data_IF_976632698637
#
_entry.id   IF_976632698637
#
_cell.length_a   1.000
_cell.length_b   1.000
_cell.length_c   1.000
_cell.angle_alpha   90.00
_cell.angle_beta   90.00
_cell.angle_gamma   90.00
#
_symmetry.space_group_name_H-M   'P 1'
#
loop_
_entity.id
_entity.type
_entity.pdbx_description
1 polymer ?
#
# COMPACT_ATOMS: atom_id res chain seq x y z
N UNK A 1 18.18 -37.49 -60.09
CA UNK A 1 17.10 -36.92 -60.84
C UNK A 1 15.68 -37.35 -60.31
N UNK A 2 14.89 -36.12 -59.79
CA UNK A 2 13.32 -36.31 -60.03
C UNK A 2 12.97 -34.99 -58.24
N UNK A 3 12.44 -34.05 -59.29
CA UNK A 3 12.04 -33.34 -58.16
C UNK A 3 10.93 -32.96 -57.82
N UNK A 4 11.06 -32.68 -55.92
CA UNK A 4 9.58 -31.80 -55.33
C UNK A 4 10.08 -30.62 -54.50
N UNK A 5 9.92 -29.42 -55.05
CA UNK A 5 8.29 -29.03 -54.94
C UNK A 5 8.65 -28.26 -53.32
N UNK A 6 8.88 -26.36 -53.93
CA UNK A 6 9.09 -26.01 -52.58
C UNK A 6 7.87 -25.43 -51.40
N UNK A 7 8.40 -24.80 -50.54
CA UNK A 7 7.31 -24.43 -49.42
C UNK A 7 8.50 -23.03 -49.36
N UNK A 8 8.24 -21.72 -49.67
CA UNK A 8 8.53 -20.79 -49.35
C UNK A 8 8.13 -20.58 -47.80
N UNK A 9 8.68 -20.48 -47.39
CA UNK A 9 8.89 -19.75 -45.80
C UNK A 9 8.79 -18.08 -45.94
N UNK A 10 8.40 -17.31 -46.40
CA UNK A 10 8.12 -15.90 -46.30
C UNK A 10 7.66 -15.57 -44.79
N UNK A 11 9.39 -15.16 -44.04
CA UNK A 11 8.99 -14.64 -42.95
C UNK A 11 9.04 -12.88 -43.58
N UNK A 12 8.07 -12.89 -43.13
CA UNK A 12 7.00 -11.06 -43.50
C UNK A 12 7.32 -10.57 -41.85
N UNK A 13 8.46 -10.12 -41.38
CA UNK A 13 9.08 -9.55 -40.23
C UNK A 13 8.21 -7.97 -40.32
N UNK A 14 6.87 -8.29 -40.33
CA UNK A 14 6.15 -6.37 -40.26
C UNK A 14 6.86 -6.15 -38.49
N UNK A 15 7.41 -5.28 -38.74
CA UNK A 15 8.19 -4.60 -37.24
C UNK A 15 7.13 -3.70 -37.04
N UNK A 16 6.12 -3.96 -36.09
CA UNK A 16 5.35 -3.36 -35.30
C UNK A 16 6.26 -2.74 -34.05
N UNK A 17 6.54 -1.21 -34.88
CA UNK A 17 6.42 0.03 -33.96
C UNK A 17 5.22 0.27 -33.37
N UNK A 18 5.31 0.16 -31.89
CA UNK A 18 4.44 0.27 -31.16
C UNK A 18 4.36 1.62 -30.25
N UNK A 19 3.57 2.08 -31.27
CA UNK A 19 3.49 4.14 -30.67
C UNK A 19 2.40 3.84 -29.16
N UNK A 20 2.71 3.97 -27.93
CA UNK A 20 2.00 3.72 -26.63
C UNK A 20 0.26 4.33 -26.98
N UNK A 21 0.43 5.60 -27.53
CA UNK A 21 -1.18 6.44 -27.53
C UNK A 21 -2.56 5.81 -28.44
N UNK A 22 -2.58 4.43 -29.16
CA UNK A 22 -3.76 3.69 -29.16
C UNK A 22 -4.41 2.29 -28.04
N UNK A 23 -4.96 2.75 -26.78
CA UNK A 23 -5.97 2.14 -26.25
C UNK A 23 -6.68 1.46 -27.30
N UNK A 24 -7.08 0.49 -27.94
CA UNK A 24 -8.44 0.01 -28.61
C UNK A 24 -9.11 -0.56 -27.27
N UNK A 25 -10.42 -0.19 -27.04
CA UNK A 25 -11.15 -0.78 -26.31
C UNK A 25 -11.88 -1.97 -26.75
N UNK A 26 -10.78 -3.15 -26.18
CA UNK A 26 -11.68 -4.67 -26.95
C UNK A 26 -12.99 -4.51 -25.83
N UNK A 27 -14.75 -3.88 -26.44
CA UNK A 27 -15.67 -4.29 -25.78
C UNK A 27 -15.93 -5.77 -25.97
N UNK A 28 -15.95 -6.50 -25.17
CA UNK A 28 -16.36 -7.89 -24.80
C UNK A 28 -18.04 -8.43 -24.93
N UNK A 29 -18.53 -8.93 -26.40
CA UNK A 29 -19.74 -9.46 -26.07
C UNK A 29 -20.53 -9.64 -24.72
N UNK A 30 -21.85 -9.27 -24.57
CA UNK A 30 -22.97 -8.89 -23.40
C UNK A 30 -23.04 -10.58 -22.87
N UNK A 31 -22.91 -11.08 -23.98
CA UNK A 31 -22.73 -12.91 -23.55
C UNK A 31 -22.15 -13.38 -22.64
N UNK A 32 -21.11 -12.85 -22.82
CA UNK A 32 -19.69 -13.11 -21.64
C UNK A 32 -19.53 -12.63 -20.43
N UNK A 33 -20.65 -11.70 -20.35
CA UNK A 33 -20.55 -10.67 -19.02
C UNK A 33 -21.86 -11.18 -18.39
N UNK A 34 -22.96 -11.73 -18.94
CA UNK A 34 -24.15 -12.59 -18.50
C UNK A 34 -23.87 -14.03 -17.72
N UNK A 35 -23.13 -14.77 -18.93
CA UNK A 35 -22.11 -15.57 -17.75
C UNK A 35 -21.48 -15.86 -16.85
N UNK A 36 -20.85 -14.69 -17.07
CA UNK A 36 -20.03 -14.41 -15.41
C UNK A 36 -20.73 -13.65 -14.72
N UNK A 37 -21.59 -13.48 -14.62
CA UNK A 37 -22.89 -13.57 -13.31
C UNK A 37 -24.03 -14.10 -12.75
N UNK A 38 -23.96 -15.09 -13.89
CA UNK A 38 -24.47 -16.25 -14.06
C UNK A 38 -23.75 -17.17 -13.08
N UNK A 39 -22.63 -17.29 -13.01
CA UNK A 39 -21.57 -18.09 -12.30
C UNK A 39 -21.15 -17.57 -10.79
N UNK A 40 -20.76 -16.45 -10.99
CA UNK A 40 -21.17 -15.58 -9.26
C UNK A 40 -22.23 -15.68 -8.63
N UNK A 41 -23.74 -15.82 -8.96
CA UNK A 41 -24.27 -16.16 -8.40
C UNK A 41 -24.83 -17.54 -8.00
N UNK A 42 -24.57 -18.42 -8.59
CA UNK A 42 -24.31 -20.20 -8.34
C UNK A 42 -23.53 -20.41 -7.99
N UNK A 43 -22.44 -19.89 -8.03
CA UNK A 43 -21.16 -20.09 -6.43
C UNK A 43 -22.07 -19.42 -5.04
N UNK A 44 -22.39 -18.12 -5.18
CA UNK A 44 -22.91 -17.60 -3.90
C UNK A 44 -24.22 -18.34 -3.74
N UNK A 45 -25.23 -18.98 -4.01
CA UNK A 45 -26.14 -19.89 -3.68
C UNK A 45 -25.03 -21.27 -2.79
N UNK A 46 -24.44 -21.67 -3.48
CA UNK A 46 -23.46 -22.83 -2.68
C UNK A 46 -22.80 -22.13 -1.27
N UNK A 47 -22.64 -21.42 -1.21
CA UNK A 47 -22.35 -20.62 -0.10
C UNK A 47 -23.42 -21.01 1.28
N UNK A 48 -24.93 -20.55 0.61
CA UNK A 48 -25.68 -20.70 1.45
C UNK A 48 -26.06 -22.13 1.63
N UNK A 49 -25.75 -22.92 0.73
CA UNK A 49 -26.44 -24.36 1.41
C UNK A 49 -25.11 -24.87 2.47
N UNK A 50 -24.34 -24.86 2.16
CA UNK A 50 -23.43 -25.82 3.07
C UNK A 50 -23.21 -25.37 4.63
N UNK A 51 -23.71 -23.60 5.10
CA UNK A 51 -23.54 -23.20 6.36
C UNK A 51 -25.08 -22.98 7.02
N UNK A 52 -25.60 -23.87 8.16
CA UNK A 52 -26.79 -24.03 8.28
C UNK A 52 -26.98 -22.79 9.77
N UNK A 53 -27.71 -21.44 9.01
CA UNK A 53 -27.95 -20.45 9.91
C UNK A 53 -28.59 -20.35 11.35
N UNK A 54 -27.17 -20.23 12.18
CA UNK A 54 -28.42 -19.47 13.62
C UNK A 54 -28.88 -18.14 13.35
N UNK A 55 -30.12 -18.46 13.41
CA UNK A 55 -31.18 -17.52 13.41
C UNK A 55 -31.27 -16.46 13.83
N UNK A 56 -29.96 -15.02 14.21
CA UNK A 56 -30.59 -14.03 14.19
C UNK A 56 -29.25 -13.32 14.09
N UNK A 57 -29.65 -12.03 13.03
CA UNK A 57 -28.81 -11.35 12.85
C UNK A 57 -28.22 -11.44 11.13
N UNK A 58 -28.29 -10.83 10.30
CA UNK A 58 -27.96 -11.41 8.97
C UNK A 58 -26.17 -11.48 8.67
N UNK A 59 -25.65 -12.45 8.23
CA UNK A 59 -23.80 -12.31 8.29
C UNK A 59 -23.50 -11.29 7.25
N UNK A 60 -24.41 -10.34 6.70
CA UNK A 60 -23.95 -9.31 5.77
C UNK A 60 -23.46 -7.90 7.20
N UNK A 61 -24.53 -8.00 7.66
CA UNK A 61 -25.01 -6.95 9.09
C UNK A 61 -23.27 -7.31 9.43
N UNK A 62 -23.44 -8.45 10.12
CA UNK A 62 -21.97 -8.80 10.87
C UNK A 62 -20.38 -8.66 10.38
N UNK A 63 -20.37 -8.93 9.14
CA UNK A 63 -19.19 -8.35 8.07
C UNK A 63 -18.90 -7.21 8.04
N UNK A 64 -20.29 -6.44 7.68
CA UNK A 64 -20.26 -4.55 7.47
C UNK A 64 -19.83 -4.24 8.90
N UNK A 65 -20.36 -4.26 9.46
CA UNK A 65 -19.97 -3.68 11.45
C UNK A 65 -18.74 -4.26 11.20
N UNK A 66 -17.99 -5.07 11.59
CA UNK A 66 -16.71 -5.65 11.28
C UNK A 66 -15.87 -5.03 10.24
N UNK A 67 -16.37 -4.75 9.22
CA UNK A 67 -15.51 -3.99 8.51
C UNK A 67 -14.76 -2.54 8.73
N UNK A 68 -16.11 -1.62 9.44
CA UNK A 68 -16.36 -0.56 9.91
C UNK A 68 -15.36 -0.16 11.31
N UNK A 69 -15.17 -1.38 12.65
CA UNK A 69 -15.01 -1.32 13.41
C UNK A 69 -13.45 -2.00 13.55
N UNK A 70 -12.74 -2.91 12.66
CA UNK A 70 -12.00 -3.77 12.56
C UNK A 70 -10.68 -2.42 12.54
N UNK A 71 -10.47 -1.28 12.30
CA UNK A 71 -9.79 -0.25 11.74
C UNK A 71 -9.83 0.58 12.12
N UNK A 72 -11.57 1.27 12.45
CA UNK A 72 -11.61 2.70 13.49
C UNK A 72 -11.65 2.56 14.90
N UNK A 73 -10.92 2.01 15.47
CA UNK A 73 -10.54 2.11 17.45
C UNK A 73 -10.15 3.48 17.56
N UNK A 74 -9.36 4.54 16.61
CA UNK A 74 -8.39 5.35 16.60
C UNK A 74 -9.77 6.58 16.45
N UNK A 75 -11.11 6.49 15.61
CA UNK A 75 -12.05 6.84 15.85
C UNK A 75 -12.98 7.05 16.74
N UNK A 76 -13.35 6.08 17.30
CA UNK A 76 -14.65 5.74 18.10
C UNK A 76 -14.23 4.80 19.43
N UNK A 77 -13.13 5.01 19.87
CA UNK A 77 -12.89 4.95 21.37
C UNK A 77 -13.04 5.57 22.27
N UNK A 78 -13.59 5.96 23.46
CA UNK A 78 -14.19 6.39 24.87
C UNK A 78 -12.89 6.42 25.43
N UNK A 79 -12.81 7.40 26.03
CA UNK A 79 -11.90 7.66 26.91
C UNK A 79 -11.60 6.75 28.26
N UNK A 80 -13.00 6.32 28.71
CA UNK A 80 -13.08 5.07 29.56
C UNK A 80 -12.19 3.72 29.26
N UNK A 81 -12.67 3.29 28.04
CA UNK A 81 -12.36 1.88 27.39
C UNK A 81 -10.86 2.63 26.88
N UNK A 82 -9.66 3.95 26.87
CA UNK A 82 -8.84 4.23 26.61
C UNK A 82 -8.15 4.01 28.18
N UNK A 83 -8.68 4.87 29.13
CA UNK A 83 -8.45 3.81 30.53
C UNK A 83 -8.05 2.44 30.83
N UNK A 84 -9.40 1.78 30.76
CA UNK A 84 -9.18 0.36 31.00
C UNK A 84 -8.17 -0.12 29.80
N UNK A 85 -7.95 -0.17 29.11
CA UNK A 85 -6.81 -0.60 27.96
C UNK A 85 -5.42 -0.10 29.39
N UNK A 86 -5.30 0.97 29.33
CA UNK A 86 -3.88 1.06 30.23
C UNK A 86 -3.72 0.74 31.46
N UNK A 87 -4.45 0.88 31.71
CA UNK A 87 -4.48 0.47 33.56
C UNK A 87 -4.42 -1.43 33.41
N UNK A 88 -5.19 -1.92 32.46
CA UNK A 88 -4.95 -3.55 32.12
C UNK A 88 -3.42 -4.16 31.67
N UNK A 89 -2.82 -2.97 30.74
CA UNK A 89 -1.66 -3.52 30.54
C UNK A 89 -0.65 -3.26 31.53
N UNK A 90 -0.60 -1.91 32.04
CA UNK A 90 -0.01 -1.67 33.41
C UNK A 90 0.78 -3.07 34.01
N UNK A 91 -0.86 -3.27 34.58
CA UNK A 91 -0.90 -4.80 35.47
C UNK A 91 -0.37 -6.04 34.93
N UNK A 92 -0.68 -6.03 33.84
CA UNK A 92 -0.15 -7.15 32.80
C UNK A 92 1.53 -6.82 32.59
N UNK A 93 1.81 -6.06 32.63
CA UNK A 93 3.52 -5.34 32.77
C UNK A 93 3.95 -5.71 34.47
N UNK A 94 3.11 -5.27 35.03
CA UNK A 94 3.56 -5.98 36.95
C UNK A 94 3.97 -7.46 36.96
N UNK A 95 2.67 -7.93 36.50
CA UNK A 95 2.37 -9.27 36.80
C UNK A 95 3.87 -10.25 35.59
N UNK A 96 4.59 -9.97 35.33
CA UNK A 96 5.61 -10.35 34.25
C UNK A 96 5.50 -10.92 33.37
N UNK A 97 3.68 -10.24 32.92
CA UNK A 97 3.43 -10.90 31.46
C UNK A 97 3.08 -12.31 31.32
N UNK A 98 2.32 -13.21 32.44
CA UNK A 98 1.98 -14.20 32.56
C UNK A 98 0.51 -15.12 31.24
N UNK A 99 0.01 -13.65 31.34
CA UNK A 99 -1.04 -13.89 30.34
C UNK A 99 -0.28 -13.80 28.75
N UNK A 100 -0.51 -15.14 28.09
CA UNK A 100 0.00 -15.26 26.29
C UNK A 100 -1.00 -14.16 25.45
N UNK A 101 -1.98 -13.97 25.75
CA UNK A 101 -3.19 -13.13 24.83
C UNK A 101 -3.76 -12.22 25.79
N UNK A 102 -2.79 -10.80 26.20
CA UNK A 102 -3.80 -10.23 26.93
C UNK A 102 -4.99 -9.19 26.04
N UNK A 103 -4.36 -9.01 24.90
CA UNK A 103 -5.67 -7.99 24.11
C UNK A 103 -7.07 -9.01 23.91
N UNK A 104 -6.88 -10.65 23.85
CA UNK A 104 -8.25 -11.05 24.06
C UNK A 104 -8.84 -11.03 24.97
N UNK A 105 -8.41 -10.65 26.15
CA UNK A 105 -9.19 -10.42 27.76
C UNK A 105 -9.48 -9.53 27.72
N UNK A 106 -8.71 -8.17 26.67
CA UNK A 106 -9.20 -6.58 26.79
C UNK A 106 -10.44 -6.84 26.24
N UNK A 107 -10.46 -7.50 24.96
CA UNK A 107 -11.79 -7.23 24.10
C UNK A 107 -12.66 -7.96 24.75
N UNK A 108 -12.84 -9.17 25.59
CA UNK A 108 -13.71 -9.68 26.79
C UNK A 108 -14.05 -8.10 27.66
N UNK A 109 -13.25 -7.68 28.40
CA UNK A 109 -13.73 -6.49 29.47
C UNK A 109 -13.96 -5.36 28.98
N UNK A 110 -13.67 -5.18 27.38
CA UNK A 110 -14.74 -4.19 26.84
C UNK A 110 -15.57 -4.40 25.51
N UNK A 111 -16.40 -5.33 26.65
CA UNK A 111 -17.75 -6.37 26.08
C UNK A 111 -17.55 -6.88 24.38
N UNK A 112 -16.40 -7.02 24.14
CA UNK A 112 -15.88 -7.25 22.89
C UNK A 112 -16.89 -6.19 21.47
N UNK A 113 -17.05 -4.84 21.74
CA UNK A 113 -17.16 -3.70 21.30
C UNK A 113 -15.64 -3.59 20.26
N UNK A 114 -14.83 -3.72 20.61
CA UNK A 114 -13.45 -3.94 19.87
C UNK A 114 -12.86 -4.96 19.51
N UNK A 115 -12.37 -5.52 18.73
CA UNK A 115 -11.45 -6.66 18.09
C UNK A 115 -9.97 -6.84 18.98
N UNK A 116 -9.91 -7.39 19.10
CA UNK A 116 -8.40 -8.05 20.02
C UNK A 116 -7.52 -6.96 19.22
N UNK A 117 -7.10 -7.54 18.30
CA UNK A 117 -6.17 -7.02 16.81
C UNK A 117 -6.14 -5.39 16.56
N UNK A 118 -7.16 -4.77 16.58
CA UNK A 118 -7.50 -3.60 16.51
C UNK A 118 -7.33 -2.85 18.12
N UNK A 119 -7.51 -3.43 18.88
CA UNK A 119 -7.30 -3.05 20.21
C UNK A 119 -5.43 -3.22 20.44
N UNK A 120 -4.58 -4.22 19.84
CA UNK A 120 -3.15 -4.34 20.11
C UNK A 120 -2.62 -3.57 19.02
N UNK A 121 -3.15 -3.22 17.90
CA UNK A 121 -2.76 -1.83 16.78
C UNK A 121 -3.00 -0.83 17.62
N UNK A 122 -3.66 -0.11 18.05
CA UNK A 122 -4.12 0.71 18.97
C UNK A 122 -2.99 0.93 20.07
N UNK A 123 -2.82 0.04 20.95
CA UNK A 123 -1.81 -0.05 21.70
C UNK A 123 -0.60 0.87 21.63
N UNK A 124 0.25 -0.37 20.80
CA UNK A 124 1.15 0.00 20.19
C UNK A 124 1.49 1.03 19.08
N UNK A 125 0.62 1.70 19.15
CA UNK A 125 0.98 2.61 17.75
C UNK A 125 0.87 4.77 18.63
N UNK A 126 -0.47 3.87 19.73
CA UNK A 126 -0.81 5.02 20.19
C UNK A 126 -1.27 5.37 21.53
N UNK A 127 -1.65 3.95 22.15
CA UNK A 127 -2.11 4.23 23.71
C UNK A 127 -0.48 4.22 24.77
N UNK A 128 0.26 3.23 24.29
CA UNK A 128 1.87 2.85 24.83
C UNK A 128 2.27 4.24 25.74
N UNK A 129 2.23 4.02 27.00
CA UNK A 129 2.80 5.39 27.97
C UNK A 129 3.99 5.78 27.39
N UNK A 130 5.38 5.21 26.77
CA UNK A 130 6.62 5.23 26.60
C UNK A 130 6.67 6.08 24.93
N UNK A 131 5.79 6.11 24.15
CA UNK A 131 5.84 6.99 22.62
C UNK A 131 5.98 8.56 23.16
N UNK A 132 6.87 8.26 22.56
CA UNK A 132 7.02 10.36 22.25
C UNK A 132 5.89 10.63 20.80
N UNK A 133 5.19 11.22 21.19
CA UNK A 133 3.82 12.00 20.36
C UNK A 133 4.20 13.13 19.90
N UNK A 134 5.02 14.23 19.95
CA UNK A 134 6.11 15.14 19.26
C UNK A 134 6.16 14.94 18.04
N UNK A 135 6.14 16.88 17.54
CA UNK A 135 6.82 16.35 15.80
C UNK A 135 7.81 15.89 15.53
N UNK A 136 8.38 15.18 14.59
CA UNK A 136 9.47 15.13 14.01
C UNK A 136 10.39 16.24 13.74
N UNK A 137 11.40 15.95 14.21
CA UNK A 137 12.56 17.53 13.96
C UNK A 137 12.86 16.92 12.27
N UNK A 138 13.53 18.17 11.71
CA UNK A 138 14.10 17.95 10.85
C UNK A 138 15.26 16.47 10.90
N UNK A 139 16.19 16.33 11.84
CA UNK A 139 17.12 15.57 12.24
C UNK A 139 16.87 14.15 12.03
N UNK A 140 15.62 14.20 13.04
CA UNK A 140 15.05 12.77 13.33
C UNK A 140 14.76 12.31 12.07
N UNK A 141 14.32 13.23 10.36
CA UNK A 141 13.62 12.71 9.49
C UNK A 141 14.54 12.53 8.41
N UNK A 142 15.82 13.23 8.75
CA UNK A 142 16.73 12.92 7.46
C UNK A 142 17.58 11.35 8.29
N UNK A 143 17.43 11.37 9.50
CA UNK A 143 17.74 9.93 10.26
C UNK A 143 17.51 8.89 9.27
N UNK A 144 15.86 8.33 9.82
CA UNK A 144 15.15 8.05 8.92
C UNK A 144 15.70 7.87 7.58
N UNK A 145 15.42 8.95 7.02
CA UNK A 145 16.01 8.46 5.12
C UNK A 145 16.97 8.08 4.91
N UNK A 146 18.40 8.22 5.83
CA UNK A 146 19.34 7.87 5.88
C UNK A 146 19.55 6.24 6.07
N UNK A 147 19.21 6.16 7.01
CA UNK A 147 18.61 4.78 7.76
C UNK A 147 18.20 3.57 6.13
N UNK A 148 16.83 4.02 6.07
CA UNK A 148 15.90 3.96 5.35
C UNK A 148 16.46 3.45 3.70
N UNK A 149 17.40 4.26 3.14
CA UNK A 149 17.41 3.86 1.91
C UNK A 149 18.88 3.10 1.82
N UNK A 150 19.47 3.19 3.19
CA UNK A 150 20.86 1.93 3.48
C UNK A 150 20.24 0.30 3.32
N UNK A 151 18.88 0.19 3.72
CA UNK A 151 18.32 -1.00 3.94
C UNK A 151 17.44 -1.49 2.64
N UNK A 152 17.38 -0.30 2.17
CA UNK A 152 16.45 -0.41 0.79
C UNK A 152 17.73 -1.12 -0.45
N UNK A 153 18.34 -0.39 -0.35
CA UNK A 153 19.71 -0.47 -1.08
C UNK A 153 20.37 -2.06 -1.06
N UNK A 154 20.52 -2.61 0.61
CA UNK A 154 21.23 -3.79 0.78
C UNK A 154 19.95 -4.43 0.30
N UNK A 155 18.92 -4.75 0.29
CA UNK A 155 17.51 -5.58 0.74
C UNK A 155 17.06 -6.04 -0.99
N UNK A 156 18.21 -5.54 -2.22
CA UNK A 156 17.27 -5.78 -3.34
C UNK A 156 16.53 -6.81 -4.46
N UNK A 157 16.66 -7.39 -3.82
CA UNK A 157 15.51 -8.63 -3.95
C UNK A 157 14.41 -8.98 -2.85
N UNK A 158 14.21 -7.78 -2.63
CA UNK A 158 12.14 -8.51 -2.32
C UNK A 158 12.84 -8.23 -0.56
N UNK A 159 13.11 -7.26 0.15
CA UNK A 159 13.19 -7.70 1.47
C UNK A 159 12.41 -6.09 2.14
N UNK A 160 11.87 -6.58 3.62
CA UNK A 160 10.92 -5.67 4.28
C UNK A 160 12.01 -4.92 5.19
N UNK A 161 12.38 -3.46 4.90
CA UNK A 161 12.79 -2.66 5.82
C UNK A 161 12.09 -2.99 7.24
N UNK A 162 13.33 -3.43 8.12
CA UNK A 162 13.07 -3.70 9.60
C UNK A 162 13.00 -2.95 10.47
N UNK A 163 12.07 -2.47 10.63
CA UNK A 163 11.31 -0.88 11.40
C UNK A 163 11.54 -1.04 12.88
N UNK A 164 11.60 -2.99 13.56
CA UNK A 164 11.96 -3.44 14.15
C UNK A 164 13.65 -3.16 14.84
N UNK A 165 14.47 -2.71 14.23
CA UNK A 165 15.84 -2.35 14.15
C UNK A 165 16.08 -0.62 14.49
N UNK A 166 15.53 -0.52 13.77
CA UNK A 166 15.31 1.39 13.66
C UNK A 166 14.44 1.92 14.93
N UNK A 167 13.69 1.68 15.62
CA UNK A 167 13.25 1.71 16.98
C UNK A 167 13.70 1.96 18.03
N UNK A 168 14.61 1.26 18.47
CA UNK A 168 15.75 1.46 19.90
C UNK A 168 16.76 2.01 19.17
N UNK A 169 17.14 2.23 17.94
CA UNK A 169 18.15 3.28 17.44
C UNK A 169 17.92 4.23 17.59
N UNK A 170 16.52 4.85 17.01
CA UNK A 170 15.71 6.55 17.46
C UNK A 170 15.82 7.17 19.18
N UNK A 171 15.31 5.56 19.70
CA UNK A 171 15.44 6.11 22.00
C UNK A 171 16.64 6.66 21.83
N UNK A 172 18.38 5.29 21.28
CA UNK A 172 19.50 5.42 21.84
C UNK A 172 19.76 7.19 20.97
N UNK A 173 19.77 7.59 19.85
CA UNK A 173 20.29 8.42 19.23
C UNK A 173 19.08 10.36 19.48
N UNK A 174 17.97 10.05 19.59
CA UNK A 174 17.44 11.32 20.20
C UNK A 174 16.49 10.89 21.54
N UNK A 175 16.52 10.23 22.39
CA UNK A 175 15.76 10.00 23.57
C UNK A 175 14.45 9.54 23.44
N UNK A 176 13.61 9.07 22.02
CA UNK A 176 12.67 9.45 21.96
C UNK A 176 12.35 8.01 21.19
N UNK A 177 11.53 7.35 22.34
CA UNK A 177 10.89 6.12 21.58
C UNK A 177 9.61 6.35 20.47
N UNK A 178 9.97 6.58 19.13
CA UNK A 178 8.66 6.90 18.59
C UNK A 178 8.12 4.95 18.09
N UNK A 179 6.69 5.53 17.50
CA UNK A 179 6.37 4.16 17.55
C UNK A 179 6.88 3.64 16.07
N UNK A 180 6.84 2.59 15.89
CA UNK A 180 7.21 1.69 14.22
C UNK A 180 6.44 2.21 13.03
N UNK A 181 5.27 2.36 12.65
CA UNK A 181 4.18 3.06 12.31
C UNK A 181 4.73 4.32 11.72
N UNK A 182 4.63 5.37 12.74
CA UNK A 182 5.15 6.44 12.56
C UNK A 182 6.57 6.25 11.75
N UNK A 183 7.86 5.92 12.15
CA UNK A 183 8.40 5.51 11.24
C UNK A 183 8.62 5.05 9.90
N UNK A 184 7.33 4.08 9.51
CA UNK A 184 7.30 3.00 8.36
C UNK A 184 6.45 4.80 7.28
N UNK A 185 5.82 5.66 7.92
CA UNK A 185 5.08 6.53 7.62
C UNK A 185 5.88 7.60 6.77
N UNK A 186 6.51 7.97 7.50
CA UNK A 186 7.61 8.93 7.50
C UNK A 186 8.48 8.99 6.38
N UNK A 187 9.10 7.49 6.02
CA UNK A 187 9.93 6.91 5.17
C UNK A 187 8.68 6.75 3.78
N UNK A 188 7.17 6.07 4.12
CA UNK A 188 6.81 5.81 2.76
C UNK A 188 6.35 7.36 2.12
N UNK A 189 6.10 8.30 3.06
CA UNK A 189 5.43 10.07 2.80
C UNK A 189 6.60 10.90 1.93
N UNK A 190 7.82 10.13 2.49
CA UNK A 190 8.98 10.96 1.59
C UNK A 190 9.39 10.01 0.46
N UNK A 191 9.10 8.62 0.46
CA UNK A 191 9.12 8.18 -1.19
C UNK A 191 7.92 8.82 -2.24
N UNK A 192 6.96 8.50 -1.98
CA UNK A 192 5.68 9.55 -2.62
C UNK A 192 5.65 10.88 -2.92
N UNK A 193 6.81 11.40 -2.06
CA UNK A 193 7.23 12.94 -2.67
C UNK A 193 8.32 12.65 -3.84
N UNK A 194 9.75 11.68 -3.75
CA UNK A 194 10.18 12.13 -4.30
C UNK A 194 10.08 11.61 -5.91
N UNK A 195 8.76 10.66 -5.55
CA UNK A 195 8.32 9.70 -7.11
C UNK A 195 7.87 11.02 -7.51
N UNK A 196 7.09 11.66 -7.03
CA UNK A 196 6.28 12.59 -7.59
C UNK A 196 7.77 13.55 -8.23
N UNK A 197 8.19 14.26 -7.41
CA UNK A 197 9.20 15.42 -8.08
C UNK A 197 9.98 14.83 -9.20
N UNK A 198 10.05 13.25 -9.15
CA UNK A 198 11.31 12.77 -10.25
C UNK A 198 10.09 12.87 -11.49
N UNK A 199 8.97 12.38 -11.34
CA UNK A 199 8.12 12.73 -12.11
C UNK A 199 7.73 14.10 -13.33
N UNK A 200 7.88 15.06 -12.13
CA UNK A 200 8.02 16.33 -12.50
C UNK A 200 8.80 16.99 -13.16
N UNK A 201 10.46 16.54 -13.15
CA UNK A 201 11.56 16.72 -13.23
C UNK A 201 11.49 15.83 -14.80
N UNK A 202 11.00 14.52 -14.65
CA UNK A 202 10.95 14.15 -16.19
C UNK A 202 9.89 14.75 -17.11
N UNK A 203 8.90 15.37 -16.88
CA UNK A 203 7.56 16.33 -17.86
C UNK A 203 8.80 17.53 -17.97
N UNK A 204 9.32 18.21 -17.24
CA UNK A 204 10.07 19.77 -17.65
C UNK A 204 11.16 18.69 -18.47
N UNK A 205 12.45 17.92 -18.55
CA UNK A 205 13.22 17.60 -19.44
C UNK A 205 12.70 17.23 -20.60
N UNK A 206 11.68 16.46 -20.45
CA UNK A 206 10.70 16.17 -21.65
C UNK A 206 10.71 17.70 -22.58
N UNK A 207 9.32 18.59 -22.26
CA UNK A 207 8.90 19.63 -22.66
C UNK A 207 10.31 20.38 -23.08
N UNK A 208 11.61 20.79 -22.50
CA UNK A 208 12.58 21.80 -23.13
C UNK A 208 12.82 20.96 -24.23
N UNK A 209 13.22 19.67 -24.38
CA UNK A 209 13.81 18.39 -25.87
C UNK A 209 12.70 18.80 -26.69
N UNK A 210 11.59 18.71 -26.53
CA UNK A 210 10.31 18.79 -27.38
C UNK A 210 10.51 20.33 -27.85
N UNK A 211 10.60 21.32 -26.84
CA UNK A 211 11.11 22.80 -27.95
C UNK A 211 12.12 23.27 -28.68
N UNK A 212 13.25 22.15 -28.32
CA UNK A 212 13.99 22.53 -29.07
C UNK A 212 14.69 21.35 -30.32
N UNK A 213 13.73 20.86 -30.10
CA UNK A 213 13.62 19.69 -31.58
C UNK A 213 12.29 20.44 -32.50
N UNK A 214 11.51 21.26 -31.91
CA UNK A 214 10.19 22.13 -32.61
C UNK A 214 11.30 23.25 -33.07
N UNK A 215 12.34 24.03 -32.19
CA UNK A 215 12.94 25.56 -32.63
C UNK A 215 13.77 24.47 -34.17
N UNK A 216 14.98 23.19 -34.38
CA UNK A 216 15.52 22.33 -34.77
C UNK A 216 15.26 22.21 -36.46
N UNK A 217 13.42 21.96 -36.31
CA UNK A 217 12.96 22.15 -37.36
C UNK A 217 12.68 23.10 -38.21
N UNK A 218 12.04 24.19 -37.12
CA UNK A 218 11.75 25.57 -38.07
C UNK A 218 13.11 25.97 -38.69
N UNK A 219 14.12 25.75 -38.08
CA UNK A 219 15.59 26.32 -38.82
C UNK A 219 15.78 25.57 -39.78
N UNK A 220 15.67 24.68 -39.89
CA UNK A 220 15.38 23.64 -41.27
C UNK A 220 14.81 23.96 -42.41
N UNK A 221 13.86 24.45 -42.27
CA UNK A 221 12.10 24.63 -43.29
C UNK A 221 12.85 26.12 -43.31
N UNK A 222 13.45 27.12 -42.71
CA UNK A 222 13.74 28.28 -43.01
C UNK A 222 14.87 28.51 -43.84
N UNK A 223 16.09 27.55 -43.86
CA UNK A 223 17.10 27.49 -44.53
C UNK A 223 16.36 26.88 -46.30
N UNK A 224 15.49 26.29 -46.09
CA UNK A 224 15.19 25.40 -47.60
C UNK A 224 14.10 26.44 -48.98
N UNK A 225 13.72 27.59 -48.08
CA UNK A 225 13.09 28.63 -48.41
C UNK A 225 13.79 29.93 -49.05
N UNK A 226 14.95 30.06 -49.10
CA UNK A 226 15.99 30.84 -49.86
C UNK A 226 17.08 30.44 -51.17
N UNK A 227 16.89 29.46 -51.55
CA UNK A 227 16.73 28.97 -52.64
C UNK A 227 15.82 28.99 -53.82
N UNK A 228 15.53 30.28 -53.85
CA UNK A 228 14.54 31.16 -55.77
C UNK A 228 14.70 32.27 -56.39
#
# INVERSE_FOLDING_TARGET
>A
MGKKSGKFRSQNTLKSIRNPRNRVKFELPINDARKRREARLEDRNKIKTEHPILEDRSGYDYWKFNKKTKYSIHKTIDEDSKRIIRDYMDEWKKQGRAIKNPFVQLAKKLNNRYIAKSICHYYWNILDPRLDRSLFSPEEKDYIYKWASVQEAKEANNYMIPWRDLQPMMEAEFGKFRARNCLKNIWNSNKRRNSRLVKVRRHEVNVIEDEKEKHRIRYLLNDKNDDY
#
